data_IF_581076052543
#
_entry.id   IF_581076052543
#
_cell.length_a   1.000
_cell.length_b   1.000
_cell.length_c   1.000
_cell.angle_alpha   90.00
_cell.angle_beta   90.00
_cell.angle_gamma   90.00
#
_symmetry.space_group_name_H-M   'P 1'
#
loop_
_entity.id
_entity.type
_entity.pdbx_description
1 polymer ?
#
# COMPACT_ATOMS: atom_id res chain seq x y z
N UNK A 1 58.28 24.42 30.07
CA UNK A 1 57.56 23.37 29.90
C UNK A 1 56.40 23.93 30.67
N UNK A 2 54.80 23.35 29.78
CA UNK A 2 53.65 23.37 30.59
C UNK A 2 52.62 24.45 30.13
N UNK A 3 52.38 25.10 28.95
CA UNK A 3 51.32 26.35 29.39
C UNK A 3 50.37 26.03 28.16
N UNK A 4 49.88 24.83 27.79
CA UNK A 4 49.32 24.88 26.37
C UNK A 4 48.29 23.61 26.80
N UNK A 5 47.52 23.43 28.04
CA UNK A 5 47.11 22.12 28.80
C UNK A 5 45.53 22.60 29.41
N UNK A 6 45.20 23.52 28.88
CA UNK A 6 43.73 23.48 29.56
C UNK A 6 42.80 24.51 28.73
N UNK A 7 43.25 24.54 27.45
CA UNK A 7 41.90 25.05 26.67
C UNK A 7 41.55 24.12 25.44
N UNK A 8 41.81 22.64 25.56
CA UNK A 8 40.70 21.82 24.36
C UNK A 8 40.05 20.53 25.36
N UNK A 9 39.66 21.20 26.23
CA UNK A 9 38.27 20.65 27.21
C UNK A 9 36.84 20.90 27.03
N UNK A 10 36.53 21.66 26.06
CA UNK A 10 35.65 21.79 25.92
C UNK A 10 34.87 22.07 24.53
N UNK A 11 35.30 21.35 24.02
CA UNK A 11 34.45 20.56 22.64
C UNK A 11 34.31 19.25 22.41
N UNK A 12 33.76 18.65 23.56
CA UNK A 12 33.25 17.33 23.70
C UNK A 12 31.99 17.13 24.55
N UNK A 13 30.56 17.94 24.13
CA UNK A 13 29.31 17.81 24.30
C UNK A 13 28.82 18.68 23.28
N UNK A 14 29.05 17.88 22.18
CA UNK A 14 27.81 17.47 21.25
C UNK A 14 27.67 16.38 21.43
N UNK A 15 26.22 16.21 22.14
CA UNK A 15 25.62 15.39 22.63
C UNK A 15 25.00 14.70 21.64
N UNK A 16 25.24 13.70 21.15
CA UNK A 16 24.50 12.78 20.05
C UNK A 16 23.15 12.82 20.36
N UNK A 17 22.21 13.40 19.85
CA UNK A 17 20.74 13.47 20.20
C UNK A 17 20.34 12.25 18.63
N UNK A 18 20.53 11.13 18.63
CA UNK A 18 19.72 9.75 18.18
C UNK A 18 18.69 9.90 18.92
N UNK A 19 17.36 10.60 18.45
CA UNK A 19 16.66 9.81 18.57
C UNK A 19 16.55 8.87 18.85
N UNK A 20 15.90 8.19 20.02
CA UNK A 20 15.69 6.64 20.07
C UNK A 20 14.24 7.01 19.41
N UNK A 21 14.25 6.29 18.21
CA UNK A 21 12.78 6.28 17.58
C UNK A 21 12.16 5.06 17.97
N UNK A 22 11.45 5.16 18.89
CA UNK A 22 10.96 3.79 20.20
C UNK A 22 10.23 2.86 19.08
N UNK A 23 10.29 1.59 18.37
CA UNK A 23 9.69 0.93 18.03
C UNK A 23 8.30 0.14 18.14
N UNK A 24 8.25 0.62 19.26
CA UNK A 24 6.81 0.36 19.70
C UNK A 24 5.96 1.70 20.16
N UNK A 25 6.06 3.21 19.06
CA UNK A 25 5.18 3.92 18.62
C UNK A 25 4.74 4.06 17.52
N UNK A 26 4.88 3.43 16.58
CA UNK A 26 4.22 3.42 15.82
C UNK A 26 3.42 2.37 15.45
N UNK A 27 2.17 2.43 15.06
CA UNK A 27 1.24 1.18 14.27
C UNK A 27 2.35 0.32 13.24
N UNK A 28 1.50 -0.78 13.41
CA UNK A 28 2.20 -1.91 12.44
C UNK A 28 0.57 -1.85 11.36
N UNK A 29 2.30 -1.32 10.04
CA UNK A 29 0.91 -1.16 8.81
C UNK A 29 1.59 -2.30 7.90
N UNK A 30 1.08 -3.65 7.25
CA UNK A 30 1.37 -4.03 5.93
C UNK A 30 0.52 -3.87 5.26
N UNK A 31 0.67 -3.66 3.92
CA UNK A 31 0.59 -2.83 2.54
C UNK A 31 0.86 -4.69 1.72
N UNK A 32 -0.23 -4.99 0.96
CA UNK A 32 -0.01 -6.19 0.42
C UNK A 32 -0.68 -5.49 -1.26
N UNK A 33 0.06 -5.62 -2.28
CA UNK A 33 -0.55 -5.39 -3.58
C UNK A 33 0.34 -6.52 -4.46
N UNK A 34 -0.87 -7.20 -5.21
CA UNK A 34 -0.10 -8.55 -6.29
C UNK A 34 -1.25 -8.80 -7.59
N UNK A 35 0.04 -8.69 -8.40
CA UNK A 35 -1.02 -9.15 -9.69
C UNK A 35 -0.22 -10.53 -9.70
N UNK A 36 -0.80 -11.52 -10.24
CA UNK A 36 -0.57 -12.82 -10.44
C UNK A 36 -1.42 -13.74 -11.54
N UNK A 37 -1.15 -14.54 -12.46
CA UNK A 37 -1.67 -15.59 -13.01
C UNK A 37 -3.20 -15.92 -12.35
N UNK A 38 -4.31 -16.42 -13.19
CA UNK A 38 -5.28 -16.80 -12.80
C UNK A 38 -4.73 -18.28 -12.45
N UNK A 39 -5.42 -19.28 -12.06
CA UNK A 39 -5.91 -20.42 -11.62
C UNK A 39 -6.98 -20.99 -13.05
N UNK A 40 -6.89 -21.95 -13.18
CA UNK A 40 -8.20 -22.59 -13.78
C UNK A 40 -9.32 -22.53 -13.68
N UNK A 41 -9.57 -22.67 -12.27
CA UNK A 41 -11.32 -22.29 -11.75
C UNK A 41 -11.36 -21.16 -11.41
N UNK A 42 -10.35 -19.94 -11.26
CA UNK A 42 -10.61 -18.71 -10.93
C UNK A 42 -10.98 -18.30 -12.63
N UNK A 43 -10.26 -18.78 -13.54
CA UNK A 43 -10.77 -18.09 -15.28
C UNK A 43 -11.84 -18.64 -15.44
N UNK A 44 -12.27 -20.23 -15.32
CA UNK A 44 -13.88 -20.66 -15.32
C UNK A 44 -15.04 -19.70 -14.56
N UNK A 45 -14.71 -18.55 -13.57
CA UNK A 45 -15.43 -17.65 -13.01
C UNK A 45 -15.59 -16.39 -13.44
N UNK A 46 -14.28 -16.30 -14.23
CA UNK A 46 -14.28 -14.23 -14.68
C UNK A 46 -15.24 -14.34 -15.73
N UNK A 47 -15.90 -15.36 -16.33
CA UNK A 47 -16.82 -15.01 -17.67
C UNK A 47 -16.78 -14.31 -18.46
N UNK A 48 -16.49 -14.57 -19.68
CA UNK A 48 -15.60 -14.33 -20.56
C UNK A 48 -16.54 -13.60 -22.10
N UNK A 49 -17.70 -13.06 -21.53
CA UNK A 49 -18.40 -12.90 -22.74
C UNK A 49 -18.40 -11.80 -23.37
N UNK A 50 -18.50 -11.52 -24.66
CA UNK A 50 -17.83 -10.80 -25.57
C UNK A 50 -16.03 -10.61 -25.85
N UNK A 51 -15.31 -11.71 -25.51
CA UNK A 51 -14.28 -11.45 -26.03
C UNK A 51 -13.72 -12.90 -26.76
N UNK A 52 -13.18 -12.26 -28.24
CA UNK A 52 -13.06 -13.36 -29.10
C UNK A 52 -11.77 -14.02 -28.39
N UNK A 53 -11.98 -15.19 -28.43
CA UNK A 53 -10.90 -16.40 -28.21
C UNK A 53 -10.45 -15.92 -26.73
N UNK A 54 -11.11 -15.81 -25.89
CA UNK A 54 -10.34 -15.48 -24.68
C UNK A 54 -9.59 -16.62 -23.83
N UNK A 55 -8.47 -16.38 -23.59
CA UNK A 55 -7.24 -17.03 -22.96
C UNK A 55 -7.17 -16.75 -21.57
N UNK A 56 -7.00 -17.83 -20.95
CA UNK A 56 -6.32 -17.77 -19.19
C UNK A 56 -5.46 -17.09 -19.10
N UNK A 57 -4.48 -16.74 -19.84
CA UNK A 57 -3.36 -15.68 -20.33
C UNK A 57 -3.55 -14.03 -20.35
N UNK A 58 -4.62 -14.07 -21.21
CA UNK A 58 -5.22 -12.48 -20.88
C UNK A 58 -5.26 -12.20 -19.94
N UNK A 59 -5.80 -12.64 -18.91
CA UNK A 59 -6.39 -12.01 -17.65
C UNK A 59 -5.17 -12.27 -16.43
N UNK A 60 -5.57 -11.07 -15.74
CA UNK A 60 -4.51 -10.96 -14.54
C UNK A 60 -5.77 -10.85 -12.97
N UNK A 61 -4.90 -11.33 -12.11
CA UNK A 61 -5.81 -11.40 -10.77
C UNK A 61 -4.83 -10.11 -10.00
N UNK A 62 -5.59 -8.91 -9.85
CA UNK A 62 -4.96 -7.85 -8.15
C UNK A 62 -5.57 -8.18 -7.27
N UNK A 63 -4.69 -8.42 -6.32
CA UNK A 63 -5.15 -8.35 -5.09
C UNK A 63 -4.42 -7.37 -4.24
N UNK A 64 -5.37 -6.15 -3.61
CA UNK A 64 -4.78 -5.26 -2.65
C UNK A 64 -5.61 -5.07 -1.36
N UNK A 65 -4.25 -5.52 -0.06
CA UNK A 65 -5.01 -5.47 1.00
C UNK A 65 -3.64 -4.02 2.14
N UNK A 66 -4.92 -3.43 2.75
CA UNK A 66 -3.85 -2.55 3.66
C UNK A 66 -4.69 -3.01 5.18
N UNK A 67 -3.75 -3.11 6.06
CA UNK A 67 -4.05 -3.58 7.38
C UNK A 67 -2.80 -2.77 8.46
N UNK A 68 -3.77 -1.79 9.18
CA UNK A 68 -3.33 -1.55 10.09
C UNK A 68 -3.51 -2.01 11.44
N UNK A 69 -2.59 -2.84 12.25
CA UNK A 69 -2.87 -2.63 13.79
C UNK A 69 -2.20 -1.32 14.67
N UNK A 70 -3.01 -1.34 15.92
CA UNK A 70 -2.84 0.06 16.60
C UNK A 70 -1.63 -0.66 17.61
N UNK A 71 -0.49 0.04 18.05
CA UNK A 71 0.38 0.27 18.96
C UNK A 71 -0.61 0.34 20.32
N UNK A 72 0.77 0.44 21.16
CA UNK A 72 0.10 0.52 22.42
C UNK A 72 -0.49 2.48 23.09
N UNK A 73 0.43 2.59 21.80
CA UNK A 73 0.71 4.50 21.65
C UNK A 73 0.01 5.10 20.63
N UNK A 74 -0.79 4.22 20.07
CA UNK A 74 -1.64 5.06 18.76
C UNK A 74 -3.32 5.05 19.57
N UNK A 75 -3.41 7.00 19.24
CA UNK A 75 -5.02 6.93 19.92
C UNK A 75 -6.26 6.83 18.82
N UNK A 76 -5.61 7.09 17.34
CA UNK A 76 -6.34 7.39 15.98
C UNK A 76 -5.41 7.24 15.28
N UNK A 77 -6.43 6.44 14.15
CA UNK A 77 -5.69 6.09 12.76
C UNK A 77 -7.00 6.41 12.04
N UNK A 78 -6.22 6.63 10.78
CA UNK A 78 -6.92 7.43 9.15
C UNK A 78 -6.44 6.46 8.54
N UNK A 79 -7.02 5.94 7.51
CA UNK A 79 -6.90 4.77 6.62
C UNK A 79 -7.49 5.72 4.69
N UNK A 80 -6.97 5.93 4.15
CA UNK A 80 -7.90 6.23 2.92
C UNK A 80 -7.01 5.53 2.08
N UNK A 81 -7.94 5.09 1.29
CA UNK A 81 -7.23 3.58 0.02
C UNK A 81 -8.50 4.09 -1.52
N UNK A 82 -7.63 3.38 -2.45
CA UNK A 82 -8.10 3.86 -3.58
C UNK A 82 -9.66 3.12 -3.18
N UNK A 83 -11.08 4.01 -3.86
CA UNK A 83 -12.28 3.14 -4.14
C UNK A 83 -12.10 2.46 -5.51
N UNK A 84 -13.50 1.89 -6.19
CA UNK A 84 -13.37 0.53 -6.54
C UNK A 84 -13.03 1.97 -8.25
N UNK A 85 -13.73 2.59 -8.21
CA UNK A 85 -13.95 3.91 -9.38
C UNK A 85 -12.68 4.29 -9.80
N UNK A 86 -11.28 4.46 -8.47
CA UNK A 86 -10.60 4.74 -9.06
C UNK A 86 -9.35 3.60 -9.27
N UNK A 87 -10.08 2.74 -9.11
CA UNK A 87 -9.11 0.97 -9.78
C UNK A 87 -9.61 1.23 -10.76
N UNK A 88 -10.91 1.12 -11.57
CA UNK A 88 -11.78 1.08 -12.72
C UNK A 88 -11.10 2.64 -13.81
N UNK A 89 -10.99 3.47 -13.14
CA UNK A 89 -10.45 4.62 -13.85
C UNK A 89 -9.26 4.60 -14.33
N UNK A 90 -8.08 4.10 -13.48
CA UNK A 90 -6.84 4.13 -13.65
C UNK A 90 -6.81 2.60 -14.95
N UNK A 91 -7.44 2.17 -14.55
CA UNK A 91 -7.55 0.76 -15.73
C UNK A 91 -8.05 0.46 -17.16
N UNK A 92 -9.26 1.49 -17.00
CA UNK A 92 -10.25 1.90 -18.14
C UNK A 92 -10.01 3.12 -18.90
N UNK A 93 -8.67 3.71 -19.44
CA UNK A 93 -8.66 4.59 -19.91
C UNK A 93 -8.70 5.01 -21.57
N UNK A 94 -8.82 4.24 -21.71
CA UNK A 94 -8.47 3.85 -23.64
C UNK A 94 -9.33 2.19 -23.83
N UNK A 95 -9.21 1.44 -22.18
CA UNK A 95 -9.92 -0.29 -22.93
C UNK A 95 -10.37 -0.71 -21.78
N UNK A 96 -11.70 -1.08 -21.92
CA UNK A 96 -13.03 -1.53 -20.65
C UNK A 96 -11.57 -2.70 -20.25
N UNK A 97 -10.87 -3.13 -18.99
CA UNK A 97 -9.85 -3.57 -18.56
C UNK A 97 -10.46 -4.16 -17.20
N UNK A 98 -10.92 -3.54 -16.17
CA UNK A 98 -11.31 -3.83 -15.23
C UNK A 98 -12.58 -4.58 -15.38
N UNK A 99 -12.46 -6.08 -15.25
CA UNK A 99 -13.48 -6.82 -15.99
C UNK A 99 -14.28 -7.22 -14.17
N UNK A 100 -14.06 -7.68 -13.31
CA UNK A 100 -14.91 -8.09 -12.39
C UNK A 100 -13.90 -7.48 -11.29
N UNK A 101 -15.06 -7.29 -9.71
CA UNK A 101 -13.80 -7.55 -8.55
C UNK A 101 -14.98 -6.70 -7.64
N UNK A 102 -14.35 -6.78 -6.33
CA UNK A 102 -15.13 -6.14 -5.02
C UNK A 102 -14.03 -5.71 -4.29
N UNK A 103 -14.72 -4.85 -3.17
CA UNK A 103 -14.13 -4.43 -2.33
C UNK A 103 -14.53 -4.62 -0.77
N UNK A 104 -13.75 -4.27 0.18
CA UNK A 104 -14.51 -4.43 1.63
C UNK A 104 -13.51 -3.43 2.18
N UNK A 105 -14.34 -2.33 3.30
CA UNK A 105 -13.60 -1.71 4.28
C UNK A 105 -13.83 -1.56 5.64
N UNK A 106 -12.71 -1.20 6.61
CA UNK A 106 -13.32 -1.32 8.13
C UNK A 106 -12.50 -0.59 8.61
N UNK A 107 -12.78 0.84 8.90
CA UNK A 107 -11.93 1.70 9.97
C UNK A 107 -13.02 2.05 10.69
N UNK A 108 -13.47 1.68 11.74
CA UNK A 108 -14.11 2.41 12.78
C UNK A 108 -13.28 3.15 13.89
N UNK A 109 -13.74 4.06 14.67
CA UNK A 109 -12.85 4.48 15.67
C UNK A 109 -12.99 3.84 17.07
N UNK A 110 -12.06 3.26 17.58
CA UNK A 110 -11.65 2.70 18.67
C UNK A 110 -11.36 1.12 18.46
N UNK A 111 -11.05 0.63 16.96
CA UNK A 111 -11.14 -0.51 16.47
C UNK A 111 -9.49 -0.87 16.58
N UNK A 112 -9.15 -2.01 16.93
CA UNK A 112 -7.48 -2.19 17.02
C UNK A 112 -7.17 -2.43 16.17
N UNK A 113 -7.53 -3.12 15.03
CA UNK A 113 -7.48 -3.33 13.33
C UNK A 113 -8.44 -2.42 12.36
N UNK A 114 -7.68 -1.45 11.37
CA UNK A 114 -8.29 -1.39 10.54
C UNK A 114 -8.06 -2.07 9.00
N UNK A 115 -8.56 -2.45 8.07
CA UNK A 115 -8.42 -3.07 6.71
C UNK A 115 -9.14 -3.06 5.53
N UNK A 116 -8.27 -3.03 4.77
CA UNK A 116 -9.04 -2.58 3.34
C UNK A 116 -8.31 -3.65 2.49
N UNK A 117 -9.09 -3.96 1.90
CA UNK A 117 -9.26 -5.18 0.82
C UNK A 117 -9.37 -4.53 -0.70
N UNK A 118 -9.30 -5.10 -1.69
CA UNK A 118 -9.95 -4.48 -3.22
C UNK A 118 -8.76 -6.35 -3.90
N UNK A 119 -9.95 -6.86 -4.65
CA UNK A 119 -9.96 -7.66 -5.51
C UNK A 119 -10.26 -7.32 -6.82
N UNK A 120 -9.75 -7.79 -7.52
CA UNK A 120 -10.17 -7.98 -9.54
C UNK A 120 -9.54 -8.92 -10.75
N UNK A 121 -10.24 -9.26 -11.13
CA UNK A 121 -9.84 -9.75 -12.76
C UNK A 121 -9.89 -8.70 -13.33
N UNK A 122 -8.68 -8.53 -14.12
CA UNK A 122 -7.49 -7.36 -15.23
C UNK A 122 -8.08 -8.25 -16.29
N UNK A 123 -8.03 -8.00 -17.58
CA UNK A 123 -7.79 -8.06 -18.89
C UNK A 123 -6.65 -7.47 -19.05
N UNK A 124 -5.75 -7.92 -19.27
CA UNK A 124 -4.41 -7.76 -19.38
C UNK A 124 -3.61 -8.12 -21.04
N UNK A 125 -4.61 -8.56 -22.08
CA UNK A 125 -4.34 -8.73 -23.41
C UNK A 125 -3.30 -7.69 -23.75
N UNK A 126 -1.97 -8.27 -24.19
CA UNK A 126 -1.20 -6.91 -24.71
C UNK A 126 -0.27 -5.85 -23.82
N UNK A 127 -0.78 -6.66 -22.53
CA UNK A 127 0.15 -5.59 -21.40
C UNK A 127 1.14 -6.43 -21.12
N UNK A 128 2.42 -5.47 -21.10
CA UNK A 128 3.18 -6.17 -19.92
C UNK A 128 3.70 -5.72 -18.44
N UNK A 129 3.76 -6.00 -17.79
CA UNK A 129 3.75 -5.97 -16.13
C UNK A 129 4.16 -4.70 -15.66
N UNK A 130 5.18 -3.93 -16.74
CA UNK A 130 5.89 -2.64 -16.30
C UNK A 130 4.14 -1.37 -17.17
N UNK A 131 3.62 -1.76 -17.91
CA UNK A 131 2.75 -1.01 -18.69
C UNK A 131 1.44 -1.39 -17.72
N UNK A 132 1.25 -1.98 -16.43
CA UNK A 132 0.30 -2.58 -15.44
C UNK A 132 0.74 -1.51 -14.51
N UNK A 133 2.04 -1.91 -14.31
CA UNK A 133 2.31 -1.15 -12.69
C UNK A 133 2.56 0.55 -13.20
N UNK A 134 2.60 0.81 -14.06
CA UNK A 134 2.55 2.65 -14.52
C UNK A 134 0.62 3.15 -14.75
N UNK A 135 -0.04 1.82 -14.93
CA UNK A 135 -1.58 2.63 -14.79
C UNK A 135 -1.92 2.36 -13.50
N UNK A 136 -1.05 1.70 -12.80
CA UNK A 136 -2.03 2.06 -11.44
C UNK A 136 -1.02 2.85 -10.47
N UNK A 137 0.47 3.42 -10.47
CA UNK A 137 0.92 4.55 -10.12
C UNK A 137 0.28 5.51 -9.41
N UNK A 138 -1.08 5.85 -9.93
CA UNK A 138 -1.64 7.27 -9.50
C UNK A 138 -2.65 6.57 -8.29
N UNK A 139 -2.59 5.36 -8.28
CA UNK A 139 -3.77 4.84 -7.00
C UNK A 139 -3.11 4.70 -5.40
N UNK A 140 -3.18 6.40 -4.87
CA UNK A 140 -2.82 6.48 -3.58
C UNK A 140 -3.25 5.97 -2.22
N UNK A 141 -2.53 5.51 -1.45
CA UNK A 141 -3.20 5.07 -0.04
C UNK A 141 -2.12 5.93 0.73
N UNK A 142 -3.03 6.81 1.95
CA UNK A 142 -2.72 8.00 3.14
C UNK A 142 -3.30 6.84 4.14
N UNK A 143 -1.91 6.76 4.47
CA UNK A 143 -1.94 6.20 6.54
C UNK A 143 -1.79 7.53 7.38
N UNK A 144 -2.36 7.71 7.71
CA UNK A 144 -2.58 8.85 9.05
C UNK A 144 -2.61 8.44 10.59
N UNK A 145 -1.90 8.47 11.26
CA UNK A 145 -1.92 8.05 12.67
C UNK A 145 -1.70 9.45 14.04
N UNK A 146 -2.56 9.08 15.14
CA UNK A 146 -1.85 10.00 16.67
C UNK A 146 -2.13 9.33 17.51
N UNK A 147 -0.31 9.58 18.43
CA UNK A 147 -0.43 9.23 19.13
C UNK A 147 -0.98 9.68 20.69
N UNK A 148 -0.57 9.00 21.42
CA UNK A 148 -0.83 9.61 23.50
C UNK A 148 -0.58 11.24 23.47
N UNK A 149 0.90 10.91 22.99
CA UNK A 149 1.71 12.41 23.26
C UNK A 149 0.97 13.35 22.48
N UNK A 150 0.15 13.13 21.34
CA UNK A 150 -0.93 13.76 20.94
C UNK A 150 0.09 14.40 19.31
N UNK A 151 1.23 13.56 19.54
CA UNK A 151 2.12 13.84 17.86
C UNK A 151 1.16 13.08 16.48
N UNK A 152 1.15 14.05 15.53
CA UNK A 152 0.56 13.05 14.32
C UNK A 152 1.61 13.22 13.45
N UNK A 153 1.00 11.82 12.47
CA UNK A 153 1.90 11.59 11.28
C UNK A 153 1.16 11.17 10.27
N UNK A 154 1.49 10.93 9.35
CA UNK A 154 0.92 10.32 7.96
C UNK A 154 2.37 10.00 6.84
N UNK A 155 1.81 9.01 6.14
CA UNK A 155 2.21 8.03 5.06
C UNK A 155 1.95 8.02 4.13
N UNK A 156 2.39 8.21 2.69
CA UNK A 156 1.65 7.91 1.41
C UNK A 156 2.60 6.91 0.84
N UNK A 157 1.83 5.96 0.19
CA UNK A 157 1.99 5.14 -0.79
C UNK A 157 1.35 5.20 -2.05
N UNK A 158 2.55 4.73 -3.08
CA UNK A 158 1.37 4.54 -4.67
C UNK A 158 1.69 2.92 -4.86
N UNK A 159 0.50 2.58 -5.15
CA UNK A 159 0.20 1.01 -5.39
C UNK A 159 1.20 0.73 -6.05
N UNK A 160 1.27 1.50 -7.60
CA UNK A 160 2.10 0.81 -8.84
C UNK A 160 3.83 0.81 -7.93
N UNK A 161 3.96 1.63 -7.06
CA UNK A 161 5.76 1.32 -6.25
C UNK A 161 5.69 0.28 -5.48
N UNK A 162 4.72 -0.27 -4.69
CA UNK A 162 4.24 -1.46 -3.92
C UNK A 162 4.08 -3.40 -4.56
N UNK A 163 3.83 -2.66 -5.73
CA UNK A 163 2.94 -3.87 -6.90
C UNK A 163 3.73 -4.85 -7.06
N UNK A 164 3.81 -6.32 -6.68
CA UNK A 164 4.56 -7.35 -7.06
C UNK A 164 3.94 -8.12 -7.94
N UNK A 165 4.68 -8.85 -8.91
CA UNK A 165 4.19 -9.62 -9.92
C UNK A 165 4.44 -11.28 -9.64
N UNK A 166 3.52 -12.14 -9.26
CA UNK A 166 3.03 -13.18 -9.09
C UNK A 166 3.44 -14.35 -10.52
N UNK A 167 4.05 -15.01 -10.80
CA UNK A 167 3.86 -15.64 -11.60
C UNK A 167 3.17 -17.15 -11.17
#
# INVERSE_FOLDING_TARGET
MKRYLLGLLLMVLIVSGCGRFDLFTTPRINITARVSRLTQEEFESVGTAGIDNPSINDFRKLEFQVKISNSSHVTDKELEVPTVQDFQAALDKDTHRAWSGGSSYRNADGEKVSLAEYHAFIYARGLSEEELRVMLIPLQISIGWRNKDGSRFSQDYYLGQVLEFKE
#
